data_IF_599797186318
#
_entry.id   IF_599797186318
#
_cell.length_a   1.000
_cell.length_b   1.000
_cell.length_c   1.000
_cell.angle_alpha   90.00
_cell.angle_beta   90.00
_cell.angle_gamma   90.00
#
_symmetry.space_group_name_H-M   'P 1'
#
loop_
_entity.id
_entity.type
_entity.pdbx_description
1 polymer ?
#
# COMPACT_ATOMS: atom_id res chain seq x y z
N UNK A 1 -8.51 29.34 -3.79
CA UNK A 1 -8.71 28.35 -2.89
C UNK A 1 -10.43 27.73 -2.91
N UNK A 2 -9.94 26.19 -3.04
CA UNK A 2 -11.16 25.06 -2.78
C UNK A 2 -11.30 25.36 -1.66
N UNK A 3 -12.61 25.45 -0.93
CA UNK A 3 -13.35 24.78 0.50
C UNK A 3 -13.28 23.75 0.78
N UNK A 4 -13.27 23.44 2.28
CA UNK A 4 -13.18 21.78 2.42
C UNK A 4 -14.04 21.42 1.82
N UNK A 5 -15.42 21.71 1.89
CA UNK A 5 -16.54 21.24 1.09
C UNK A 5 -16.20 20.85 0.38
N UNK A 6 -16.28 21.61 -1.02
CA UNK A 6 -15.54 21.09 -2.34
C UNK A 6 -14.69 20.19 -2.32
N UNK A 7 -13.56 20.34 -1.82
CA UNK A 7 -12.60 19.39 -1.43
C UNK A 7 -12.98 17.81 -1.30
N UNK A 8 -13.45 17.69 0.05
CA UNK A 8 -14.64 16.54 0.14
C UNK A 8 -15.31 16.52 -0.92
N UNK A 9 -16.31 17.11 -1.91
CA UNK A 9 -17.09 16.47 -2.87
C UNK A 9 -16.37 16.16 -3.88
N UNK A 10 -15.08 16.30 -4.48
CA UNK A 10 -14.17 15.67 -5.32
C UNK A 10 -13.81 14.56 -4.98
N UNK A 11 -13.04 14.29 -3.65
CA UNK A 11 -12.54 13.19 -3.02
C UNK A 11 -13.74 11.65 -2.97
N UNK A 12 -15.24 12.31 -2.73
CA UNK A 12 -15.98 11.08 -2.38
C UNK A 12 -16.73 10.70 -3.65
N UNK A 13 -16.83 11.97 -4.75
CA UNK A 13 -17.09 11.70 -5.86
C UNK A 13 -16.16 10.82 -6.42
N UNK A 14 -15.09 10.92 -6.59
CA UNK A 14 -14.13 9.56 -7.33
C UNK A 14 -13.88 8.63 -6.23
N UNK A 15 -14.21 8.46 -5.42
CA UNK A 15 -14.21 7.51 -4.33
C UNK A 15 -15.52 6.21 -5.50
N UNK A 16 -16.69 7.33 -4.95
CA UNK A 16 -17.92 6.66 -6.12
C UNK A 16 -17.57 6.21 -7.44
N UNK A 17 -17.12 7.23 -8.30
CA UNK A 17 -17.13 6.44 -9.70
C UNK A 17 -15.90 5.19 -9.60
N UNK A 18 -14.89 5.20 -8.84
CA UNK A 18 -13.93 4.14 -8.62
C UNK A 18 -15.08 2.58 -8.40
N UNK A 19 -15.97 3.03 -7.21
CA UNK A 19 -17.32 1.87 -6.62
C UNK A 19 -18.10 1.79 -8.03
N UNK A 20 -18.58 2.16 -8.54
CA UNK A 20 -18.91 2.18 -9.84
C UNK A 20 -18.22 1.23 -10.71
N UNK A 21 -17.13 1.44 -11.32
CA UNK A 21 -16.50 1.01 -12.11
C UNK A 21 -15.52 -0.37 -11.63
N UNK A 22 -15.60 -0.58 -10.71
CA UNK A 22 -15.19 -1.39 -9.71
C UNK A 22 -15.89 -2.52 -9.03
N UNK A 23 -17.47 -2.84 -8.79
CA UNK A 23 -17.86 -3.45 -7.72
C UNK A 23 -17.61 -4.32 -7.04
N UNK A 24 -17.15 -5.17 -7.59
CA UNK A 24 -16.35 -6.30 -6.89
C UNK A 24 -15.21 -6.17 -5.93
N UNK A 25 -14.70 -4.73 -5.97
CA UNK A 25 -13.54 -4.72 -5.52
C UNK A 25 -14.05 -4.07 -3.89
N UNK A 26 -12.91 -4.56 -2.90
CA UNK A 26 -13.19 -4.12 -1.79
C UNK A 26 -12.67 -2.73 -1.43
N UNK A 27 -13.47 -2.22 -0.73
CA UNK A 27 -13.07 -0.39 -0.59
C UNK A 27 -12.40 -0.87 1.04
N UNK A 28 -10.94 -0.39 1.10
CA UNK A 28 -10.17 -0.45 1.96
C UNK A 28 -9.94 0.90 2.58
N UNK A 29 -10.48 1.64 3.67
CA UNK A 29 -10.04 3.05 4.43
C UNK A 29 -8.61 2.62 4.62
N UNK A 30 -7.71 3.54 4.47
CA UNK A 30 -6.30 3.64 5.48
C UNK A 30 -6.26 5.14 6.43
N UNK A 31 -6.26 4.96 7.62
CA UNK A 31 -6.33 6.08 8.21
C UNK A 31 -4.87 6.51 8.55
N UNK A 32 -4.71 7.51 8.36
CA UNK A 32 -3.49 8.42 8.82
C UNK A 32 -3.06 8.20 10.53
N UNK A 33 -2.09 7.44 10.45
CA UNK A 33 -1.71 7.51 11.82
C UNK A 33 -1.67 8.59 12.92
N UNK A 34 -1.62 9.85 12.32
CA UNK A 34 -1.97 11.20 13.41
C UNK A 34 -2.89 11.42 13.34
N UNK A 35 -3.89 10.64 12.88
CA UNK A 35 -5.61 10.90 13.61
C UNK A 35 -5.86 10.33 14.77
N UNK A 36 -5.01 8.93 14.87
CA UNK A 36 -5.23 7.80 15.91
C UNK A 36 -4.28 8.16 16.72
N UNK A 37 -4.42 9.29 18.06
CA UNK A 37 -3.50 9.45 18.51
C UNK A 37 -2.76 8.60 20.02
N UNK A 38 -4.02 8.57 20.63
CA UNK A 38 -4.19 6.90 21.49
C UNK A 38 -5.48 6.58 21.55
N UNK A 39 -5.95 6.08 22.88
CA UNK A 39 -6.87 5.38 22.99
C UNK A 39 -8.15 6.12 23.97
N UNK A 40 -7.10 6.90 24.43
CA UNK A 40 -8.24 7.73 25.48
C UNK A 40 -9.25 8.32 24.74
N UNK A 41 -9.57 8.28 23.63
CA UNK A 41 -10.96 8.85 22.79
C UNK A 41 -12.10 7.53 22.22
N UNK A 42 -12.98 7.91 22.19
CA UNK A 42 -13.96 7.10 21.23
C UNK A 42 -13.99 6.95 19.77
N UNK A 43 -13.85 8.48 19.42
CA UNK A 43 -13.65 8.84 18.29
C UNK A 43 -12.86 9.68 17.77
N UNK A 44 -11.94 9.81 16.54
CA UNK A 44 -11.14 10.75 15.95
C UNK A 44 -11.79 11.29 14.32
N UNK A 45 -11.75 12.75 14.62
CA UNK A 45 -12.14 13.11 13.12
C UNK A 45 -11.11 13.27 12.17
N UNK A 46 -11.63 12.68 10.70
CA UNK A 46 -10.85 12.76 9.74
C UNK A 46 -11.59 12.90 8.48
N UNK A 47 -10.60 13.71 7.28
CA UNK A 47 -11.18 13.82 6.29
C UNK A 47 -11.41 12.78 5.03
N UNK A 48 -11.52 13.00 4.16
CA UNK A 48 -11.92 11.90 3.09
C UNK A 48 -10.79 12.35 2.29
N UNK A 49 -10.04 11.63 2.25
CA UNK A 49 -8.83 11.94 0.75
C UNK A 49 -8.61 11.22 -0.34
N UNK A 50 -7.94 11.54 -0.99
CA UNK A 50 -7.83 10.44 -2.26
C UNK A 50 -8.03 9.24 -2.50
N UNK A 51 -9.10 9.19 -3.20
CA UNK A 51 -8.76 7.06 -3.75
C UNK A 51 -8.55 6.58 -4.82
N UNK A 52 -8.10 5.41 -4.79
CA UNK A 52 -7.26 4.79 -6.04
C UNK A 52 -6.87 3.12 -6.09
N UNK A 53 -7.00 2.40 -7.23
CA UNK A 53 -6.92 1.27 -6.96
C UNK A 53 -5.67 0.99 -6.85
N UNK A 54 -5.26 0.01 -5.92
CA UNK A 54 -3.97 -1.08 -5.59
C UNK A 54 -3.98 -2.22 -4.98
N UNK A 55 -3.08 -2.63 -5.12
CA UNK A 55 -3.29 -4.60 -4.67
C UNK A 55 -2.28 -4.02 -3.03
N UNK A 56 -2.84 -4.75 -2.21
CA UNK A 56 -2.59 -4.65 -0.96
C UNK A 56 -2.24 -5.80 -0.24
N UNK A 57 -0.81 -5.89 0.30
CA UNK A 57 -0.73 -7.63 0.82
C UNK A 57 -0.63 -7.20 2.43
N UNK A 58 -1.45 -7.93 3.54
CA UNK A 58 -1.77 -7.89 5.13
C UNK A 58 -0.51 -9.05 5.28
N UNK A 59 0.28 -8.85 5.92
CA UNK A 59 1.24 -9.63 6.28
C UNK A 59 1.10 -10.17 7.94
N UNK A 60 -0.14 -9.70 8.71
CA UNK A 60 -0.41 -9.64 9.93
C UNK A 60 0.47 -8.65 11.11
N UNK A 61 1.36 -7.99 10.16
CA UNK A 61 1.96 -7.10 11.10
C UNK A 61 1.84 -5.64 10.57
N UNK A 62 2.26 -5.03 9.26
CA UNK A 62 1.33 -4.09 8.45
C UNK A 62 0.86 -4.26 7.01
N UNK A 63 -0.09 -3.45 6.38
CA UNK A 63 -0.53 -3.12 5.57
C UNK A 63 0.40 -2.79 4.10
N UNK A 64 0.85 -3.78 3.14
CA UNK A 64 1.66 -2.99 2.76
C UNK A 64 0.98 -2.81 0.88
N UNK A 65 1.35 -1.80 0.14
CA UNK A 65 0.57 -1.54 -1.17
C UNK A 65 1.23 -1.93 -2.10
N UNK A 66 1.12 -2.38 -3.46
CA UNK A 66 2.02 -2.58 -4.27
C UNK A 66 2.75 -1.43 -4.82
N UNK A 67 2.00 0.09 -5.05
CA UNK A 67 2.41 0.97 -5.45
C UNK A 67 3.57 1.87 -4.74
N UNK A 68 3.29 1.50 -3.57
CA UNK A 68 4.76 2.03 -2.90
C UNK A 68 5.81 1.03 -1.98
N UNK A 69 5.57 -0.08 -1.80
CA UNK A 69 6.32 -0.91 -0.84
C UNK A 69 7.15 -1.75 -1.80
N UNK A 70 6.63 -1.89 -3.42
CA UNK A 70 7.25 -3.41 -4.31
C UNK A 70 8.78 -2.79 -4.17
N UNK A 71 9.06 -1.94 -4.53
CA UNK A 71 10.92 -1.69 -4.53
C UNK A 71 11.49 -2.02 -3.14
N UNK A 72 10.76 -2.12 -2.12
CA UNK A 72 11.07 -2.25 -0.77
C UNK A 72 11.55 -3.75 -0.25
N UNK A 73 10.31 -4.30 -0.96
CA UNK A 73 10.11 -5.78 -0.61
C UNK A 73 10.82 -6.46 -1.49
N UNK A 74 11.26 -6.17 -2.70
CA UNK A 74 12.38 -6.49 -3.79
C UNK A 74 13.78 -6.72 -3.30
N UNK A 75 14.03 -5.71 -2.40
CA UNK A 75 15.23 -5.44 -1.79
C UNK A 75 15.49 -5.99 -0.56
N UNK A 76 14.36 -6.07 0.05
CA UNK A 76 14.32 -7.20 1.29
C UNK A 76 14.60 -8.52 1.02
N UNK A 77 14.22 -9.01 0.06
CA UNK A 77 13.83 -10.67 -0.98
C UNK A 77 15.16 -11.08 -1.38
N UNK A 78 16.12 -9.85 -2.12
CA UNK A 78 17.59 -9.53 -2.59
C UNK A 78 18.38 -9.78 -1.72
N UNK A 79 18.33 -9.23 -0.23
CA UNK A 79 19.34 -9.28 0.84
C UNK A 79 18.92 -10.43 1.62
N UNK A 80 17.50 -10.98 1.88
CA UNK A 80 17.16 -12.58 2.41
C UNK A 80 18.27 -13.71 1.31
N UNK A 81 17.72 -13.36 -0.08
CA UNK A 81 18.72 -14.83 -0.88
C UNK A 81 20.33 -14.63 -0.50
N UNK A 82 20.46 -13.66 -0.64
CA UNK A 82 22.34 -13.07 -0.91
C UNK A 82 22.59 -13.62 0.59
N UNK A 83 22.01 -13.52 1.68
CA UNK A 83 22.18 -14.08 3.08
C UNK A 83 22.21 -16.07 2.99
N UNK A 84 21.14 -16.31 2.18
CA UNK A 84 21.48 -17.60 2.00
C UNK A 84 22.09 -18.03 0.95
N UNK A 85 22.47 -17.38 0.27
CA UNK A 85 23.66 -17.88 -1.20
C UNK A 85 25.35 -17.32 -1.05
N UNK A 86 25.33 -16.53 -0.27
CA UNK A 86 26.79 -15.79 0.67
C UNK A 86 27.22 -15.03 -1.05
N UNK A 87 26.08 -14.33 -1.82
CA UNK A 87 26.78 -13.68 -2.91
C UNK A 87 26.61 -12.32 -2.64
N UNK A 88 27.55 -11.81 -2.05
CA UNK A 88 27.97 -10.42 -1.12
C UNK A 88 28.27 -9.34 -2.41
N UNK A 89 28.00 -9.57 -4.01
CA UNK A 89 28.72 -8.57 -4.75
C UNK A 89 27.45 -8.43 -6.19
N UNK A 90 27.13 -7.48 -6.66
CA UNK A 90 26.27 -7.44 -7.36
C UNK A 90 26.83 -7.65 -9.02
N UNK A 91 28.30 -8.06 -8.86
CA UNK A 91 29.23 -8.22 -10.17
C UNK A 91 29.22 -9.84 -10.31
N UNK A 92 28.71 -10.46 -9.41
CA UNK A 92 28.57 -12.04 -9.47
C UNK A 92 27.40 -12.49 -10.49
N UNK A 93 27.89 -13.20 -10.91
CA UNK A 93 26.97 -13.94 -12.24
C UNK A 93 25.99 -14.86 -11.52
N UNK A 94 25.38 -14.67 -10.64
CA UNK A 94 24.62 -15.17 -9.98
C UNK A 94 23.26 -13.94 -9.40
N UNK A 95 23.63 -12.57 -9.11
CA UNK A 95 22.93 -11.91 -8.84
C UNK A 95 21.48 -11.49 -9.75
N UNK A 96 22.02 -11.47 -11.28
CA UNK A 96 20.63 -11.59 -11.73
C UNK A 96 19.53 -12.51 -11.60
N UNK A 97 20.10 -13.89 -11.33
CA UNK A 97 19.01 -14.88 -10.87
C UNK A 97 18.58 -14.47 -9.25
N UNK A 98 19.11 -13.47 -8.52
CA UNK A 98 18.78 -13.15 -7.41
C UNK A 98 17.59 -12.31 -7.01
N UNK A 99 17.92 -11.38 -8.10
CA UNK A 99 16.79 -10.20 -8.12
C UNK A 99 15.61 -10.88 -8.96
N UNK A 100 15.70 -11.61 -10.09
CA UNK A 100 14.74 -12.32 -10.58
C UNK A 100 13.63 -13.17 -9.56
N UNK A 101 14.46 -13.61 -9.06
CA UNK A 101 14.03 -14.44 -8.16
C UNK A 101 13.01 -13.67 -6.67
N UNK A 102 13.65 -12.55 -5.90
CA UNK A 102 13.12 -12.45 -5.87
C UNK A 102 11.86 -11.48 -5.81
N UNK A 103 12.28 -10.94 -7.17
CA UNK A 103 10.59 -9.91 -7.86
C UNK A 103 9.57 -11.59 -7.88
N UNK A 104 10.03 -12.62 -8.02
CA UNK A 104 8.85 -13.73 -8.38
C UNK A 104 8.26 -13.96 -6.67
N UNK A 105 9.09 -13.68 -5.89
CA UNK A 105 8.96 -13.94 -4.67
C UNK A 105 8.03 -12.82 -3.89
N UNK A 106 8.25 -12.08 -4.14
CA UNK A 106 7.09 -10.36 -3.60
C UNK A 106 5.74 -10.66 -4.73
N UNK A 107 5.83 -10.63 -5.96
CA UNK A 107 4.64 -11.04 -7.15
C UNK A 107 4.08 -12.29 -6.02
N UNK A 108 4.55 -13.59 -6.02
CA UNK A 108 3.63 -14.59 -5.22
C UNK A 108 3.11 -14.10 -3.88
N UNK A 109 3.23 -13.00 -3.43
CA UNK A 109 2.45 -12.60 -2.40
C UNK A 109 1.07 -12.43 -2.19
N UNK A 110 0.04 -12.46 -1.08
CA UNK A 110 -1.30 -12.79 -1.23
C UNK A 110 -0.97 -10.82 -1.40
N UNK A 111 -0.90 -10.55 -2.71
CA UNK A 111 -1.49 -9.30 -2.93
C UNK A 111 -3.50 -9.63 -3.05
N UNK A 112 -4.09 -8.57 -2.77
CA UNK A 112 -5.41 -8.13 -2.95
C UNK A 112 -5.82 -6.64 -3.91
N UNK A 113 -6.57 -6.63 -4.85
CA UNK A 113 -6.76 -5.43 -5.77
C UNK A 113 -8.35 -5.13 -4.88
N UNK A 114 -7.65 -3.90 -4.47
CA UNK A 114 -8.69 -3.47 -3.95
C UNK A 114 -9.06 -1.64 -4.42
N UNK A 115 -9.85 -1.07 -3.46
CA UNK A 115 -10.23 0.72 -4.03
C UNK A 115 -9.72 1.05 -2.44
N UNK A 116 -8.53 1.76 -2.84
CA UNK A 116 -8.21 2.37 -1.67
C UNK A 116 -8.25 3.61 -1.57
N UNK A 117 -9.15 4.33 0.45
CA UNK A 117 -9.06 5.21 0.32
C UNK A 117 -8.69 6.15 1.36
N UNK A 118 -7.81 7.02 1.48
CA UNK A 118 -7.13 7.10 1.99
C UNK A 118 -7.80 8.13 3.41
N UNK A 119 -8.04 8.12 4.56
CA UNK A 119 -8.82 9.61 5.70
C UNK A 119 -7.32 9.99 6.49
N UNK A 120 -7.27 10.92 6.20
CA UNK A 120 -6.07 11.89 6.25
C UNK A 120 -6.59 12.98 7.48
N UNK A 121 -6.05 13.97 8.13
CA UNK A 121 -6.38 15.27 8.84
C UNK A 121 -7.24 15.67 8.70
N UNK A 122 -8.05 16.53 9.20
CA UNK A 122 -9.21 17.31 9.10
C UNK A 122 -8.89 18.77 8.60
#
# INVERSE_FOLDING_TARGET
>A
MRTELEIQNGNVQSLLDLIKENPELRIVPMVDSEIVADDGYSSWMGSFGKSEIDHVWNNGERIFFKSLDDEELIEKEIEAIDDETQVFHETHPLWKPIEERAVERVEGYRWEKVIVVWIGMP
#
